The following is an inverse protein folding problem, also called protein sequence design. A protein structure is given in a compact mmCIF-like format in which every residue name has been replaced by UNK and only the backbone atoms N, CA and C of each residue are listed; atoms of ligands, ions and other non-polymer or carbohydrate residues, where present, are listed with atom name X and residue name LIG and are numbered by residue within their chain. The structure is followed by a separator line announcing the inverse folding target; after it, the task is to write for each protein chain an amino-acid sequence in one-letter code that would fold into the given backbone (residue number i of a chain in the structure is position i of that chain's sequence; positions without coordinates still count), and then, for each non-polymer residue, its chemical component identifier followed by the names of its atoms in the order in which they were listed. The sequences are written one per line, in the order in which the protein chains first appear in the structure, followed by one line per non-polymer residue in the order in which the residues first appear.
data_IF_445506551502
#
_entry.id   IF_445506551502
#
_cell.length_a   1.000
_cell.length_b   1.000
_cell.length_c   1.000
_cell.angle_alpha   90.00
_cell.angle_beta   90.00
_cell.angle_gamma   90.00
#
_symmetry.space_group_name_H-M   'P 1'
#
loop_
_entity.id
_entity.type
_entity.pdbx_description
1 polymer ?
#
# COMPACT_ATOMS: atom_id res chain seq x y z
N UNK A 1 1.03 16.41 11.61
CA UNK A 1 1.96 15.58 11.01
C UNK A 1 3.19 16.04 10.83
N UNK A 2 4.65 15.63 10.99
CA UNK A 2 5.65 16.22 10.44
C UNK A 2 5.65 15.83 8.54
N UNK A 3 5.92 16.76 7.67
CA UNK A 3 6.46 16.11 6.39
C UNK A 3 7.47 14.78 6.19
N UNK A 4 7.30 13.87 5.26
CA UNK A 4 8.05 12.69 5.46
C UNK A 4 9.77 13.14 5.40
N UNK A 5 9.91 14.01 4.88
CA UNK A 5 11.60 14.90 4.44
C UNK A 5 11.62 15.16 6.45
N UNK A 6 11.22 15.10 6.82
CA UNK A 6 11.93 15.09 8.93
C UNK A 6 11.66 14.32 9.44
N UNK A 7 9.86 13.49 8.88
CA UNK A 7 9.90 12.26 9.67
C UNK A 7 10.52 11.23 9.85
N UNK A 8 11.42 11.13 8.07
CA UNK A 8 11.66 9.89 8.53
C UNK A 8 13.55 9.80 8.58
N UNK A 9 14.17 10.80 8.17
CA UNK A 9 15.11 11.01 9.28
C UNK A 9 15.51 10.72 10.73
N UNK A 10 13.99 11.05 11.38
CA UNK A 10 13.91 11.24 12.55
C UNK A 10 14.03 9.45 13.03
N UNK A 11 12.71 9.26 12.46
CA UNK A 11 12.61 8.03 12.82
C UNK A 11 13.55 6.71 12.45
N UNK A 12 14.41 7.63 11.62
CA UNK A 12 15.40 6.38 11.29
C UNK A 12 16.48 6.30 12.61
N UNK A 13 17.14 7.42 12.94
CA UNK A 13 18.18 7.94 13.71
C UNK A 13 17.37 7.50 15.29
N UNK A 14 16.14 7.48 15.31
CA UNK A 14 15.63 6.73 16.43
C UNK A 14 15.99 5.41 16.45
N UNK A 15 15.42 4.55 15.85
CA UNK A 15 15.53 3.21 15.20
C UNK A 15 17.37 2.78 15.44
N UNK A 16 17.75 3.27 14.87
CA UNK A 16 19.54 3.32 15.14
C UNK A 16 19.81 3.51 16.21
N UNK A 17 20.05 4.88 17.13
CA UNK A 17 20.06 4.46 18.11
C UNK A 17 19.76 3.70 19.42
N UNK A 18 18.50 2.95 19.02
CA UNK A 18 17.94 1.87 19.87
C UNK A 18 18.75 0.55 19.90
N UNK A 19 19.21 0.04 18.59
CA UNK A 19 20.33 -0.63 18.10
C UNK A 19 21.84 -0.37 18.77
N UNK A 20 21.95 1.08 18.75
CA UNK A 20 23.40 1.57 19.65
C UNK A 20 23.21 1.08 21.14
N UNK A 21 22.01 0.90 21.52
CA UNK A 21 21.66 0.44 23.19
C UNK A 21 21.47 -1.19 23.45
N UNK A 22 21.11 -1.41 22.39
CA UNK A 22 20.82 -2.76 22.01
C UNK A 22 20.69 -3.02 20.49
N UNK A 23 21.35 -3.89 20.61
CA UNK A 23 21.47 -4.74 19.07
C UNK A 23 20.60 -5.53 18.65
N UNK A 24 19.82 -6.41 19.59
CA UNK A 24 19.13 -8.14 20.19
C UNK A 24 17.97 -7.31 19.34
N UNK A 25 17.27 -5.84 19.67
CA UNK A 25 15.96 -5.48 19.72
C UNK A 25 15.41 -5.55 18.37
N UNK A 26 14.33 -6.41 18.12
CA UNK A 26 13.85 -7.47 17.23
C UNK A 26 12.83 -5.81 16.86
N UNK A 27 11.51 -5.05 17.23
CA UNK A 27 11.54 -3.95 17.14
C UNK A 27 12.29 -2.95 16.22
N UNK A 28 13.40 -2.68 17.14
CA UNK A 28 14.06 -1.69 16.35
C UNK A 28 14.54 -2.08 15.03
N UNK A 29 14.87 -3.45 15.05
CA UNK A 29 15.32 -3.91 13.68
C UNK A 29 14.13 -4.00 12.68
N UNK A 30 12.99 -3.98 12.73
CA UNK A 30 11.72 -4.03 12.05
C UNK A 30 11.12 -2.42 11.61
N UNK A 31 11.81 -1.96 12.69
CA UNK A 31 10.93 -0.48 12.38
C UNK A 31 12.25 0.44 11.35
N UNK A 32 13.56 -0.20 11.72
CA UNK A 32 14.35 0.54 10.64
C UNK A 32 14.44 -0.17 9.29
N UNK A 33 14.09 -1.17 9.15
CA UNK A 33 13.61 -1.92 7.93
C UNK A 33 12.44 -1.41 7.51
N UNK A 34 11.40 -0.77 7.74
CA UNK A 34 10.11 -0.37 7.46
C UNK A 34 10.31 1.27 7.11
N UNK A 35 11.28 1.91 7.79
CA UNK A 35 11.75 3.08 7.31
C UNK A 35 12.97 2.81 6.11
N UNK A 36 13.74 2.12 6.16
CA UNK A 36 14.22 2.05 4.98
C UNK A 36 13.48 1.77 3.69
N UNK A 37 12.64 0.79 3.90
CA UNK A 37 12.02 0.39 3.10
C UNK A 37 10.96 1.49 2.23
N UNK A 38 10.35 2.11 3.02
CA UNK A 38 9.25 3.25 2.76
C UNK A 38 9.78 4.12 2.30
N UNK A 39 10.85 5.12 2.55
CA UNK A 39 11.55 5.78 2.32
C UNK A 39 12.43 5.94 1.58
N UNK A 40 13.22 5.33 1.76
CA UNK A 40 14.99 5.25 1.28
C UNK A 40 15.12 4.19 -0.19
N UNK A 41 14.00 3.11 0.08
CA UNK A 41 14.03 2.56 -1.28
C UNK A 41 15.51 1.97 -1.17
N UNK A 42 15.99 1.14 -0.36
CA UNK A 42 16.96 0.05 -0.42
C UNK A 42 16.58 -0.88 0.24
N UNK A 43 16.09 -2.09 -0.69
CA UNK A 43 15.50 -2.82 -0.55
C UNK A 43 16.40 -4.05 -0.16
N UNK A 44 17.55 -4.04 -0.37
CA UNK A 44 18.30 -4.97 0.09
C UNK A 44 18.68 -5.01 1.97
N UNK A 45 18.78 -3.58 2.32
CA UNK A 45 19.02 -3.33 3.66
C UNK A 45 18.00 -3.48 4.73
N UNK A 46 16.79 -3.17 3.75
CA UNK A 46 15.33 -3.37 4.43
C UNK A 46 15.36 -4.93 4.80
N UNK A 47 15.51 -5.43 3.69
CA UNK A 47 15.33 -7.28 3.95
C UNK A 47 16.15 -7.59 5.34
N UNK A 48 17.44 -7.15 5.03
CA UNK A 48 18.52 -7.81 6.51
C UNK A 48 18.09 -7.42 7.73
N UNK A 49 17.69 -6.24 7.88
CA UNK A 49 16.94 -5.68 9.18
C UNK A 49 15.61 -6.50 9.52
N UNK A 50 14.39 -6.86 8.57
CA UNK A 50 13.43 -7.71 8.26
C UNK A 50 13.20 -9.55 8.85
N UNK A 51 14.72 -9.78 8.38
CA UNK A 51 15.39 -11.29 8.52
C UNK A 51 15.81 -11.03 9.99
N UNK A 52 16.86 -10.31 10.26
CA UNK A 52 16.95 -10.03 11.68
C UNK A 52 16.25 -9.75 12.79
N UNK A 53 15.04 -8.88 12.39
CA UNK A 53 13.71 -9.23 13.68
C UNK A 53 13.02 -10.52 13.83
N UNK A 54 13.46 -10.96 12.82
CA UNK A 54 11.62 -12.15 12.58
C UNK A 54 13.18 -13.46 13.94
N UNK A 55 14.67 -13.63 13.05
CA UNK A 55 15.10 -13.88 13.84
C UNK A 55 15.43 -13.91 15.21
N UNK A 56 15.24 -12.82 15.64
CA UNK A 56 15.49 -12.40 17.24
C UNK A 56 14.25 -12.90 17.91
N UNK A 57 12.89 -12.67 17.33
CA UNK A 57 11.63 -12.69 18.20
C UNK A 57 10.86 -13.71 16.76
N UNK A 58 10.84 -14.62 16.48
CA UNK A 58 9.99 -15.14 15.56
C UNK A 58 8.17 -15.56 15.83
N UNK A 59 8.00 -15.11 17.15
CA UNK A 59 6.08 -14.71 17.29
C UNK A 59 6.36 -13.05 17.56
N UNK A 60 6.88 -12.28 16.06
CA UNK A 60 6.57 -10.81 16.10
C UNK A 60 5.52 -11.06 14.97
N UNK A 61 4.12 -10.57 14.87
CA UNK A 61 3.35 -10.49 13.56
C UNK A 61 3.62 -9.50 13.06
N UNK A 62 3.91 -8.30 13.50
CA UNK A 62 4.05 -7.15 13.08
C UNK A 62 5.06 -6.91 11.99
N UNK A 63 6.37 -7.34 12.32
CA UNK A 63 7.68 -8.13 11.31
C UNK A 63 7.74 -8.74 10.39
N UNK A 64 6.51 -9.67 10.94
CA UNK A 64 6.32 -10.63 9.71
C UNK A 64 5.45 -9.84 8.37
N UNK A 65 4.33 -9.32 9.06
CA UNK A 65 3.36 -8.70 8.07
C UNK A 65 3.78 -7.46 7.30
N UNK A 66 5.47 -6.30 7.48
CA UNK A 66 5.75 -5.87 7.48
C UNK A 66 7.16 -6.64 6.27
N UNK A 67 7.42 -7.73 6.72
CA UNK A 67 8.38 -8.34 5.81
C UNK A 67 7.59 -8.96 4.66
N UNK A 68 6.38 -10.08 4.86
CA UNK A 68 5.33 -9.55 3.76
C UNK A 68 5.01 -8.48 2.69
N UNK A 69 5.17 -7.64 3.31
CA UNK A 69 5.14 -6.39 2.38
C UNK A 69 6.46 -5.69 1.71
N UNK A 70 7.21 -6.18 2.39
CA UNK A 70 8.87 -6.04 1.45
C UNK A 70 9.03 -6.74 0.17
N UNK A 71 8.48 -8.32 0.36
CA UNK A 71 8.88 -9.38 -0.35
C UNK A 71 7.20 -9.24 -1.60
N UNK A 72 6.44 -8.69 -1.20
CA UNK A 72 5.21 -8.24 -2.44
C UNK A 72 6.45 -7.01 -3.29
N UNK A 73 6.52 -6.01 -2.48
CA UNK A 73 7.52 -5.05 -3.02
C UNK A 73 8.59 -5.46 -4.18
N UNK A 74 9.56 -6.79 -3.78
CA UNK A 74 9.96 -7.13 -4.54
C UNK A 74 9.74 -8.33 -5.72
N UNK A 75 8.37 -8.73 -5.38
CA UNK A 75 7.36 -9.69 -6.54
C UNK A 75 7.44 -10.77 -5.38
N UNK A 76 7.98 -11.22 -4.47
CA UNK A 76 8.50 -12.61 -4.09
C UNK A 76 6.85 -12.68 -3.27
N UNK A 77 5.90 -13.06 -4.32
CA UNK A 77 4.80 -12.79 -3.84
C UNK A 77 4.33 -14.00 -2.92
N UNK A 78 4.48 -15.68 -3.43
CA UNK A 78 4.03 -16.60 -2.71
C UNK A 78 4.48 -16.32 -1.18
N UNK A 79 6.11 -16.04 -1.23
CA UNK A 79 6.33 -16.00 -0.21
C UNK A 79 5.99 -15.01 0.79
N UNK A 80 4.99 -13.67 0.51
CA UNK A 80 4.35 -12.49 0.94
C UNK A 80 3.48 -13.34 1.56
N UNK A 81 2.35 -14.13 1.16
CA UNK A 81 1.55 -14.70 1.54
C UNK A 81 1.63 -15.94 2.60
N UNK A 82 2.84 -16.42 2.74
CA UNK A 82 3.34 -17.44 3.35
C UNK A 82 3.27 -16.29 4.77
N UNK A 83 4.46 -15.65 4.93
CA UNK A 83 4.42 -14.51 5.81
C UNK A 83 3.11 -14.07 6.39
N UNK A 84 2.33 -13.23 5.99
CA UNK A 84 0.78 -12.94 5.97
C UNK A 84 0.63 -13.87 6.78
N UNK A 85 0.74 -15.36 6.46
CA UNK A 85 -0.15 -16.64 7.07
C UNK A 85 0.31 -16.84 8.07
N UNK A 86 1.83 -16.80 8.41
CA UNK A 86 2.26 -16.90 9.59
C UNK A 86 1.51 -15.51 10.78
N UNK A 87 1.83 -14.47 10.50
CA UNK A 87 1.05 -13.39 11.20
C UNK A 87 0.08 -13.67 11.77
N UNK A 88 -0.70 -13.68 10.63
CA UNK A 88 -2.46 -14.57 10.89
C UNK A 88 -2.34 -15.41 11.95
N UNK A 89 -1.82 -16.60 11.86
CA UNK A 89 -1.50 -17.81 12.92
C UNK A 89 -0.98 -16.94 14.26
N UNK A 90 0.03 -16.21 14.42
CA UNK A 90 0.19 -15.43 15.33
C UNK A 90 -0.73 -14.61 16.14
N UNK A 91 -1.40 -14.40 15.05
CA UNK A 91 -2.36 -12.93 15.76
C UNK A 91 -4.12 -13.67 15.47
N UNK A 92 -4.30 -14.64 15.92
CA UNK A 92 -5.43 -14.80 14.50
C UNK A 92 -7.06 -14.01 14.93
N UNK A 93 -7.14 -13.32 16.02
CA UNK A 93 -8.14 -12.06 16.14
C UNK A 93 -8.21 -11.29 15.66
N UNK A 94 -6.77 -10.65 15.16
CA UNK A 94 -6.55 -9.26 15.22
C UNK A 94 -7.16 -9.42 13.11
N UNK A 95 -8.48 -8.20 13.02
CA UNK A 95 -8.53 -7.87 12.02
C UNK A 95 -7.70 -7.76 10.87
N UNK A 96 -6.34 -6.92 11.18
CA UNK A 96 -5.60 -6.31 10.65
C UNK A 96 -4.83 -7.43 9.95
N UNK A 97 -4.69 -8.58 11.18
CA UNK A 97 -3.67 -9.43 10.11
C UNK A 97 -4.16 -10.34 9.18
N UNK A 98 -5.15 -10.58 9.64
CA UNK A 98 -6.57 -10.69 8.47
C UNK A 98 -6.33 -10.58 7.24
N UNK A 99 -6.48 -9.05 7.20
CA UNK A 99 -6.92 -8.59 6.25
C UNK A 99 -5.47 -8.08 5.32
N UNK A 100 -4.07 -8.43 5.84
CA UNK A 100 -3.15 -8.53 5.25
C UNK A 100 -2.53 -10.11 4.64
N UNK A 101 -3.56 -11.03 4.92
CA UNK A 101 -3.49 -11.99 4.30
C UNK A 101 -3.89 -12.10 2.90
N UNK A 102 -5.09 -11.05 2.90
CA UNK A 102 -6.22 -10.80 1.55
C UNK A 102 -5.45 -9.61 0.75
N UNK A 103 -4.53 -9.11 1.49
CA UNK A 103 -3.61 -8.30 0.33
C UNK A 103 -2.42 -8.73 -0.13
N UNK A 104 -2.10 -9.54 0.48
CA UNK A 104 -0.76 -10.43 -0.07
C UNK A 104 -1.52 -11.57 -1.22
N UNK A 105 -2.78 -11.74 -1.09
CA UNK A 105 -2.97 -12.68 -2.34
C UNK A 105 -3.78 -11.77 -3.11
N UNK A 106 -4.28 -10.56 -2.59
CA UNK A 106 -4.67 -9.84 -4.09
C UNK A 106 -3.48 -9.08 -4.89
N UNK A 107 -1.97 -8.99 -4.11
CA UNK A 107 -1.14 -8.74 -5.30
C UNK A 107 -0.74 -9.85 -5.47
N UNK A 108 -0.70 -11.46 -5.20
CA UNK A 108 -0.24 -12.20 -5.85
C UNK A 108 -1.33 -12.99 -6.98
N UNK A 109 -2.45 -11.65 -7.46
CA UNK A 109 -3.48 -12.15 -8.31
C UNK A 109 -4.44 -13.46 -7.89
N UNK A 110 -4.73 -13.68 -6.61
CA UNK A 110 -5.10 -14.94 -6.28
C UNK A 110 -6.80 -14.45 -6.08
N UNK A 111 -7.33 -13.89 -6.79
CA UNK A 111 -8.54 -13.27 -5.98
C UNK A 111 -9.48 -13.61 -5.45
N UNK A 112 -9.94 -14.70 -5.76
CA UNK A 112 -11.32 -15.54 -5.07
C UNK A 112 -10.74 -16.08 -3.90
N UNK A 113 -9.15 -15.79 -3.49
CA UNK A 113 -9.22 -16.62 -2.35
C UNK A 113 -8.98 -15.21 -1.05
N UNK A 114 -8.59 -14.57 -1.90
CA UNK A 114 -8.24 -12.49 -1.73
C UNK A 114 -9.82 -12.52 -0.49
N UNK A 115 -10.41 -12.82 -1.67
CA UNK A 115 -12.65 -12.47 -1.15
C UNK A 115 -12.46 -13.18 0.21
N UNK A 116 -12.63 -14.32 0.23
CA UNK A 116 -12.75 -15.50 1.40
C UNK A 116 -11.85 -15.21 2.62
N UNK A 117 -10.38 -14.54 2.59
CA UNK A 117 -9.86 -14.05 3.58
C UNK A 117 -10.11 -12.83 3.98
N UNK A 118 -10.70 -11.96 3.52
CA UNK A 118 -11.24 -10.31 3.19
C UNK A 118 -12.26 -10.67 4.27
N UNK A 119 -13.49 -11.72 3.60
CA UNK A 119 -14.80 -11.59 4.28
C UNK A 119 -14.63 -11.99 5.44
N UNK A 120 -13.07 -13.09 6.06
CA UNK A 120 -13.41 -13.54 7.68
C UNK A 120 -12.45 -12.04 8.42
N UNK A 121 -12.19 -11.14 7.76
CA UNK A 121 -11.50 -10.34 8.33
C UNK A 121 -12.15 -9.43 8.72
N UNK A 122 -13.51 -9.67 7.98
CA UNK A 122 -14.91 -8.46 8.20
C UNK A 122 -15.99 -9.07 9.35
N UNK A 123 -15.72 -10.34 9.00
CA UNK A 123 -16.95 -11.24 10.24
C UNK A 123 -16.08 -11.01 11.60
N UNK A 124 -14.69 -10.83 12.00
CA UNK A 124 -13.82 -10.23 13.16
C UNK A 124 -14.20 -9.27 13.41
N UNK A 125 -13.91 -8.10 12.62
CA UNK A 125 -14.31 -6.44 12.37
C UNK A 125 -15.25 -5.90 11.51
N UNK A 126 -16.47 -6.15 11.53
CA UNK A 126 -17.34 -5.07 10.60
C UNK A 126 -16.76 -3.68 10.39
N UNK A 127 -16.47 -3.13 11.15
CA UNK A 127 -15.34 -1.71 11.26
C UNK A 127 -13.92 -1.83 10.71
N UNK A 128 -13.51 -3.24 9.95
CA UNK A 128 -12.07 -3.34 9.49
C UNK A 128 -11.89 -2.13 8.17
N UNK A 129 -11.22 -1.19 8.39
CA UNK A 129 -11.18 -0.82 6.94
C UNK A 129 -10.13 -1.29 6.09
N UNK A 130 -9.36 -1.43 6.29
CA UNK A 130 -8.35 -2.39 6.16
C UNK A 130 -9.35 -3.15 4.70
N UNK A 131 -9.72 -4.19 5.21
CA UNK A 131 -10.29 -5.23 4.98
C UNK A 131 -11.46 -4.64 3.51
N UNK A 132 -12.61 -3.47 4.10
CA UNK A 132 -13.44 -2.81 3.31
C UNK A 132 -12.31 -2.63 1.61
N UNK A 133 -11.05 -1.91 2.16
CA UNK A 133 -10.22 -1.13 0.71
C UNK A 133 -9.76 -2.16 0.38
N UNK A 134 -9.15 -3.43 0.84
CA UNK A 134 -8.65 -4.24 -0.19
C UNK A 134 -9.66 -5.01 -0.36
N UNK A 135 -10.72 -5.23 -0.33
CA UNK A 135 -11.88 -6.19 -0.89
C UNK A 135 -12.17 -5.23 -2.37
N UNK A 136 -12.61 -3.91 -1.93
CA UNK A 136 -12.71 -2.82 -2.80
C UNK A 136 -12.11 -3.02 -4.61
N UNK A 137 -10.53 -3.56 -4.21
CA UNK A 137 -9.60 -3.63 -5.25
C UNK A 137 -9.31 -4.75 -5.15
N UNK A 138 -10.05 -5.83 -4.91
CA UNK A 138 -10.09 -7.06 -5.38
C UNK A 138 -11.33 -7.19 -6.42
N UNK A 139 -12.71 -6.46 -6.29
CA UNK A 139 -13.78 -6.78 -6.48
C UNK A 139 -13.39 -5.70 -8.48
N UNK A 140 -12.54 -4.54 -7.72
CA UNK A 140 -11.81 -3.68 -9.16
C UNK A 140 -11.50 -4.60 -10.68
N UNK A 141 -10.47 -5.74 -9.83
CA UNK A 141 -9.72 -6.56 -10.51
C UNK A 141 -10.83 -7.99 -11.21
N UNK A 142 -11.80 -8.03 -10.69
CA UNK A 142 -12.86 -9.19 -10.98
C UNK A 142 -13.76 -8.70 -12.20
N UNK A 143 -14.12 -6.88 -12.19
CA UNK A 143 -14.58 -6.12 -12.90
C UNK A 143 -16.23 -5.95 -12.19
N UNK A 144 -16.07 -6.15 -10.96
CA UNK A 144 -17.21 -6.43 -10.03
C UNK A 144 -17.99 -5.05 -9.76
N UNK A 145 -17.53 -3.97 -10.58
CA UNK A 145 -17.52 -2.24 -10.25
C UNK A 145 -18.82 -2.01 -9.32
N UNK A 146 -19.69 -2.62 -8.95
CA UNK A 146 -20.89 -1.99 -8.26
C UNK A 146 -20.80 -2.48 -6.85
N UNK A 147 -20.16 -3.99 -6.72
CA UNK A 147 -19.23 -4.22 -5.65
C UNK A 147 -17.83 -3.12 -5.04
N UNK A 148 -17.65 -3.12 -5.84
CA UNK A 148 -15.77 -2.58 -5.61
C UNK A 148 -16.13 -0.75 -5.16
N UNK A 149 -17.51 0.03 -6.05
CA UNK A 149 -18.04 1.42 -5.16
C UNK A 149 -18.58 0.73 -4.13
N UNK A 150 -19.57 -0.01 -3.58
CA UNK A 150 -19.93 -0.11 -2.65
C UNK A 150 -19.29 -0.50 -1.10
N UNK A 151 -18.03 -0.99 -1.40
CA UNK A 151 -16.99 -1.28 -0.44
C UNK A 151 -16.03 -0.15 -0.43
N UNK A 152 -15.91 0.64 -1.40
CA UNK A 152 -15.33 2.28 -0.81
C UNK A 152 -16.04 3.27 -0.42
N UNK A 153 -17.53 2.92 -1.01
CA UNK A 153 -18.36 3.73 -0.19
C UNK A 153 -18.95 4.13 1.32
N UNK A 154 -18.43 2.47 1.96
CA UNK A 154 -18.26 2.41 3.52
C UNK A 154 -16.94 2.89 3.72
N UNK A 155 -15.89 2.59 3.17
CA UNK A 155 -14.78 2.88 3.29
C UNK A 155 -14.38 4.61 3.61
N UNK A 156 -15.73 5.47 2.40
CA UNK A 156 -15.23 7.11 2.49
C UNK A 156 -16.17 7.09 3.88
N UNK A 157 -17.62 6.69 4.37
CA UNK A 157 -18.02 6.97 5.46
C UNK A 157 -17.39 6.08 6.71
N UNK A 158 -16.98 5.55 7.49
CA UNK A 158 -15.63 5.12 7.79
C UNK A 158 -14.95 6.07 8.20
N UNK A 159 -13.73 6.47 7.37
CA UNK A 159 -13.16 7.72 7.65
C UNK A 159 -13.30 8.55 7.25
N UNK A 160 -14.54 9.07 7.50
CA UNK A 160 -15.41 10.63 7.44
C UNK A 160 -14.89 11.52 6.13
N UNK A 161 -14.51 10.53 5.40
CA UNK A 161 -14.18 11.36 3.76
C UNK A 161 -12.98 11.98 4.12
N UNK A 162 -12.13 11.10 4.94
CA UNK A 162 -10.25 11.74 4.47
C UNK A 162 -9.58 11.73 2.72
N UNK A 163 -9.44 12.60 2.52
CA UNK A 163 -8.62 13.06 1.51
C UNK A 163 -8.50 11.50 0.34
N UNK A 164 -7.25 10.86 0.95
CA UNK A 164 -6.59 9.47 0.37
C UNK A 164 -7.74 8.42 0.42
N UNK A 165 -8.57 8.47 0.98
CA UNK A 165 -9.51 7.35 1.32
C UNK A 165 -10.42 7.37 -0.04
N UNK A 166 -10.80 8.97 0.00
CA UNK A 166 -11.66 9.44 -0.85
C UNK A 166 -11.34 9.22 -2.52
N UNK A 167 -10.19 9.43 -2.78
CA UNK A 167 -9.66 9.02 -4.16
C UNK A 167 -10.24 7.15 -4.38
N UNK A 168 -9.90 6.34 -3.53
CA UNK A 168 -10.12 5.01 -3.55
C UNK A 168 -11.37 4.77 -4.14
N UNK A 169 -12.79 5.63 -3.65
CA UNK A 169 -14.01 6.00 -4.91
C UNK A 169 -14.12 6.61 -6.43
N UNK A 170 -13.02 7.73 -6.30
CA UNK A 170 -12.63 8.15 -7.38
C UNK A 170 -11.81 7.11 -8.26
N UNK A 171 -11.35 6.49 -8.07
CA UNK A 171 -10.15 5.45 -9.09
C UNK A 171 -11.51 4.17 -9.28
N UNK A 172 -12.49 3.89 -8.15
CA UNK A 172 -13.69 2.71 -8.48
C UNK A 172 -14.45 3.34 -9.49
N UNK A 173 -15.12 4.62 -9.71
CA UNK A 173 -15.51 5.50 -10.60
C UNK A 173 -15.49 5.41 -11.99
N UNK A 174 -14.02 5.65 -11.68
CA UNK A 174 -12.95 5.94 -13.18
C UNK A 174 -13.14 4.75 -14.25
N UNK A 175 -13.08 3.35 -12.74
CA UNK A 175 -12.34 2.02 -13.68
C UNK A 175 -13.74 1.41 -14.10
N UNK A 176 -14.98 1.76 -13.23
CA UNK A 176 -16.56 1.32 -13.67
C UNK A 176 -16.90 2.38 -14.34
N UNK A 177 -16.22 2.89 -15.97
CA UNK A 177 -17.13 4.13 -16.73
C UNK A 177 -17.73 4.92 -16.44
N UNK A 178 -17.77 5.28 -15.12
CA UNK A 178 -18.25 6.60 -14.15
C UNK A 178 -17.73 7.97 -14.48
N UNK A 179 -16.91 8.77 -15.66
CA UNK A 179 -15.94 9.53 -15.59
C UNK A 179 -16.33 10.83 -14.58
N UNK A 180 -17.66 11.03 -15.06
CA UNK A 180 -17.92 12.38 -14.57
C UNK A 180 -18.26 12.32 -13.17
N UNK A 181 -18.55 11.31 -12.40
CA UNK A 181 -18.22 11.23 -10.80
C UNK A 181 -17.02 10.84 -10.35
N UNK A 182 -15.73 10.31 -11.56
CA UNK A 182 -14.24 10.26 -11.02
C UNK A 182 -14.11 11.93 -11.15
N UNK A 183 -14.26 12.54 -12.13
CA UNK A 183 -13.51 14.00 -12.10
C UNK A 183 -14.51 14.43 -11.35
N UNK A 184 -15.24 14.41 -10.60
CA UNK A 184 -15.85 15.09 -9.20
C UNK A 184 -15.09 15.31 -8.34
N UNK A 185 -14.79 13.64 -7.43
CA UNK A 185 -13.91 13.58 -7.09
C UNK A 185 -12.44 14.23 -7.22
N UNK A 186 -11.78 13.95 -8.55
CA UNK A 186 -10.55 14.66 -8.47
C UNK A 186 -10.71 16.47 -8.31
N UNK A 187 -12.06 17.56 -8.54
CA UNK A 187 -12.09 18.23 -8.13
C UNK A 187 -12.72 19.12 -6.76
N UNK A 188 -12.91 17.46 -5.78
CA UNK A 188 -13.11 18.12 -4.43
C UNK A 188 -11.54 17.86 -4.11
N UNK A 189 -10.59 16.74 -4.16
CA UNK A 189 -9.50 16.78 -4.26
C UNK A 189 -8.48 18.01 -4.03
N UNK A 190 -8.73 18.29 -5.47
CA UNK A 190 -7.85 19.60 -5.44
C UNK A 190 -8.63 21.02 -4.57
N UNK A 191 -9.92 21.14 -4.59
CA UNK A 191 -10.18 22.18 -3.53
C UNK A 191 -9.59 21.52 -1.62
N UNK A 192 -10.04 20.48 -1.38
CA UNK A 192 -9.17 20.29 0.15
C UNK A 192 -7.49 20.62 0.04
N UNK A 193 -6.86 20.27 -1.13
CA UNK A 193 -5.14 20.36 -1.01
C UNK A 193 -4.83 22.19 -1.24
N UNK A 194 -5.94 22.72 -1.13
CA UNK A 194 -5.43 23.73 -0.42
C UNK A 194 -5.40 23.97 0.87
N UNK A 195 -6.18 23.27 1.69
CA UNK A 195 -6.38 23.31 3.04
C UNK A 195 -6.05 22.32 4.03
N UNK A 196 -5.60 21.25 3.16
CA UNK A 196 -4.62 19.91 4.09
C UNK A 196 -3.39 19.35 3.09
N UNK A 197 -2.84 18.74 3.39
CA UNK A 197 -2.04 17.78 2.37
C UNK A 197 -2.95 16.96 1.70
N UNK A 198 -2.58 15.96 0.49
CA UNK A 198 -3.31 14.94 -0.44
C UNK A 198 -2.09 14.85 -1.34
N UNK A 199 -2.43 13.42 -1.45
CA UNK A 199 -1.09 13.40 -1.66
C UNK A 199 -0.88 12.86 -3.08
N UNK A 200 -0.08 13.59 -4.01
CA UNK A 200 0.08 13.34 -5.40
C UNK A 200 -0.48 11.87 -6.14
N UNK A 201 -0.05 10.77 -5.55
CA UNK A 201 -0.54 9.29 -5.86
C UNK A 201 -2.30 9.39 -6.02
N UNK A 202 -2.88 9.89 -4.68
CA UNK A 202 -4.07 9.70 -4.43
C UNK A 202 -4.77 10.49 -5.80
N UNK A 203 -4.46 11.47 -6.80
CA UNK A 203 -4.87 11.87 -7.78
C UNK A 203 -4.21 11.49 -9.00
N UNK A 204 -3.18 10.74 -9.30
CA UNK A 204 -2.38 9.80 -9.75
C UNK A 204 -3.35 8.47 -10.29
N UNK A 205 -3.89 7.89 -9.19
CA UNK A 205 -4.76 6.89 -8.96
C UNK A 205 -6.32 6.90 -10.21
N UNK A 206 -6.47 8.33 -9.89
CA UNK A 206 -8.01 8.18 -10.72
C UNK A 206 -7.70 8.22 -11.84
N UNK A 207 -6.54 8.83 -12.45
CA UNK A 207 -6.35 9.51 -13.65
C UNK A 207 -5.82 8.15 -14.50
N UNK A 208 -5.36 7.47 -13.97
CA UNK A 208 -4.93 5.77 -14.10
C UNK A 208 -6.48 5.27 -14.40
N UNK A 209 -7.42 4.89 -13.62
CA UNK A 209 -9.05 4.71 -13.77
C UNK A 209 -9.06 5.37 -15.03
N UNK A 210 -9.31 6.39 -15.66
CA UNK A 210 -9.05 7.14 -16.26
C UNK A 210 -9.15 6.92 -18.07
N UNK A 211 -7.54 6.10 -17.73
CA UNK A 211 -7.22 5.69 -19.12
C UNK A 211 -6.28 7.05 -19.58
N UNK A 212 -6.10 8.04 -18.72
CA UNK A 212 -6.00 9.85 -19.48
C UNK A 212 -4.14 9.88 -18.62
N UNK A 213 -3.06 8.58 -19.34
CA UNK A 213 -2.22 8.48 -19.55
C UNK A 213 -0.79 9.70 -18.75
N UNK A 214 -1.31 10.82 -19.11
CA UNK A 214 -0.30 11.78 -19.39
C UNK A 214 -0.25 12.42 -18.00
N UNK A 215 -1.72 12.61 -17.72
CA UNK A 215 -1.69 12.63 -16.09
C UNK A 215 -1.26 11.94 -15.24
N UNK A 216 -1.63 10.71 -15.56
CA UNK A 216 -1.39 9.49 -14.62
C UNK A 216 0.20 10.09 -14.16
N UNK A 217 1.10 10.26 -15.21
CA UNK A 217 2.19 10.64 -15.27
C UNK A 217 2.99 11.58 -14.81
N UNK A 218 2.33 12.61 -15.18
CA UNK A 218 2.27 13.91 -14.14
C UNK A 218 2.05 14.02 -12.55
N UNK A 219 1.12 13.47 -12.29
CA UNK A 219 1.21 13.28 -10.91
C UNK A 219 1.68 12.12 -10.07
N UNK A 220 2.26 11.21 -11.13
CA UNK A 220 3.29 9.60 -10.45
C UNK A 220 4.71 10.81 -9.99
N UNK A 221 5.02 11.80 -11.29
CA UNK A 221 6.49 12.26 -11.11
C UNK A 221 5.82 13.25 -9.71
N UNK A 222 4.92 13.80 -9.42
CA UNK A 222 5.07 14.58 -8.17
C UNK A 222 5.30 14.11 -7.19
N UNK A 223 4.35 12.40 -7.17
CA UNK A 223 4.20 11.61 -6.35
C UNK A 223 5.70 10.87 -5.34
N UNK A 224 6.53 10.99 -6.71
CA UNK A 224 8.10 10.40 -6.79
C UNK A 224 8.75 11.74 -5.87
N UNK A 225 8.63 12.92 -6.24
CA UNK A 225 9.11 13.95 -5.92
C UNK A 225 8.86 14.19 -4.40
N UNK A 226 7.83 13.89 -4.05
CA UNK A 226 7.47 14.02 -2.00
C UNK A 226 7.12 12.55 -1.52
N UNK A 227 8.57 11.03 -2.16
CA UNK A 227 8.71 10.21 -2.01
C UNK A 227 7.49 9.08 -1.10
N UNK A 228 6.09 9.47 -2.01
CA UNK A 228 5.29 8.60 -1.95
C UNK A 228 5.19 7.00 -2.06
N UNK A 229 5.25 6.26 -0.36
CA UNK A 229 5.50 5.15 0.04
C UNK A 229 4.78 3.83 -1.24
N UNK A 230 3.58 4.24 -1.64
CA UNK A 230 2.95 3.79 -2.63
C UNK A 230 4.02 3.48 -3.63
N UNK A 231 4.91 4.39 -4.24
CA UNK A 231 5.70 3.59 -5.49
C UNK A 231 7.00 2.24 -5.19
N UNK A 232 6.73 1.97 -3.97
CA UNK A 232 7.36 0.74 -4.12
C UNK A 232 6.89 -0.48 -4.27
N UNK A 233 5.15 -0.24 -5.11
CA UNK A 233 4.76 -1.55 -5.20
C UNK A 233 4.59 -0.99 -6.90
N UNK A 234 5.39 -0.58 -7.44
CA UNK A 234 5.32 -0.27 -8.88
C UNK A 234 5.31 -1.36 -9.60
N UNK A 235 5.92 -2.40 -9.80
CA UNK A 235 6.34 -3.45 -9.68
C UNK A 235 4.96 -4.44 -9.95
N UNK A 236 4.28 -4.53 -8.13
CA UNK A 236 2.79 -5.39 -8.49
C UNK A 236 1.88 -5.19 -8.15
N UNK A 237 1.61 -3.99 -7.51
CA UNK A 237 0.12 -3.48 -8.11
C UNK A 237 -0.74 -2.98 -8.64
N UNK A 238 -2.05 -4.11 -9.46
CA UNK A 238 -2.32 -4.18 -10.19
C UNK A 238 -2.62 -2.25 -10.99
N UNK A 239 -2.83 -1.92 -9.87
CA UNK A 239 -3.67 -0.73 -10.68
C UNK A 239 -2.72 0.11 -12.04
N UNK A 240 -0.93 -0.41 -11.70
CA UNK A 240 -0.31 0.14 -12.85
C UNK A 240 -0.40 -0.61 -13.84
N UNK A 241 -1.07 -1.68 -14.06
CA UNK A 241 -1.04 -2.63 -15.03
C UNK A 241 -0.98 -2.09 -16.67
N UNK A 242 -2.12 -0.97 -16.98
CA UNK A 242 -2.08 -0.17 -17.81
C UNK A 242 -0.87 0.87 -18.28
N UNK A 243 -0.12 0.84 -17.61
CA UNK A 243 0.58 1.97 -17.52
C UNK A 243 2.35 1.35 -18.04
N UNK A 244 2.47 -0.31 -17.56
CA UNK A 244 3.80 -0.92 -17.50
C UNK A 244 4.01 -1.18 -19.22
N UNK A 245 3.71 -1.22 -20.13
CA UNK A 245 4.09 -0.72 -21.33
C UNK A 245 5.00 0.41 -21.94
N UNK A 246 4.38 1.14 -20.91
CA UNK A 246 5.35 2.74 -21.24
C UNK A 246 6.83 2.41 -20.82
N UNK A 247 7.55 3.40 -21.49
CA UNK A 247 9.06 3.68 -20.94
C UNK A 247 9.23 4.26 -19.90
N UNK A 248 8.28 5.41 -19.48
CA UNK A 248 8.37 6.09 -18.20
C UNK A 248 8.01 5.82 -16.60
N UNK A 249 7.49 4.41 -17.39
CA UNK A 249 6.92 3.43 -16.36
C UNK A 249 7.91 2.19 -15.70
N UNK A 250 9.00 2.06 -16.81
CA UNK A 250 9.97 1.37 -16.52
C UNK A 250 11.23 2.78 -15.58
N UNK A 251 11.14 4.03 -16.49
CA UNK A 251 12.69 4.87 -15.61
C UNK A 251 12.15 4.83 -14.26
N UNK A 252 10.90 5.11 -13.93
CA UNK A 252 10.49 5.45 -12.86
C UNK A 252 10.49 4.13 -11.70
N UNK A 253 10.31 3.07 -12.08
CA UNK A 253 10.46 1.63 -11.65
C UNK A 253 12.05 1.36 -10.88
N UNK A 254 13.33 1.82 -11.99
CA UNK A 254 14.57 1.95 -11.40
C UNK A 254 15.03 3.50 -10.98
N UNK A 255 14.60 4.47 -10.74
CA UNK A 255 14.35 5.56 -10.09
C UNK A 255 14.31 5.15 -8.36
N UNK A 256 13.05 3.99 -8.25
CA UNK A 256 12.75 3.61 -6.85
C UNK A 256 13.69 2.37 -6.32
N UNK A 257 14.52 2.27 -7.39
CA UNK A 257 15.54 0.90 -7.39
C UNK A 257 14.70 -0.71 -7.22
N UNK A 258 13.73 -0.01 -7.66
CA UNK A 258 12.84 -1.48 -8.14
C UNK A 258 13.46 -2.99 -8.65
N UNK A 259 14.27 -1.93 -10.17
CA UNK A 259 14.81 -3.20 -10.89
C UNK A 259 16.44 -2.05 -11.25
N UNK A 260 16.99 -2.66 -11.93
CA UNK A 260 18.34 -2.34 -11.83
C UNK A 260 18.34 -0.79 -13.08
N UNK A 261 19.39 -0.38 -12.85
CA UNK A 261 19.40 1.20 -13.86
C UNK A 261 19.54 0.70 -14.89
#
# INVERSE_FOLDING_TARGET
VLPLKESHPKARAAAEKALEIDGELAEAHASLAAVIMDYYWDWAEAEKHFQRAIALNPNYPVARNWYSQHLSRMGRLEEAVEEAKRAQTLDPLSSHANSHVGLALYRARRYDEAVVELQKAMEIDPGALDAHIFLGFVYVQQGKSEEAIAEFQTVVKLSHRTPGLLALLGYAYATAGKPEEARAILKELNFRSKNQPVSPFETAMIYIGLGEREQAFTWLEKAYDERAWQLGFLKVEPIFDPLRPDSRFTDLMRRVNLIPQ
#
